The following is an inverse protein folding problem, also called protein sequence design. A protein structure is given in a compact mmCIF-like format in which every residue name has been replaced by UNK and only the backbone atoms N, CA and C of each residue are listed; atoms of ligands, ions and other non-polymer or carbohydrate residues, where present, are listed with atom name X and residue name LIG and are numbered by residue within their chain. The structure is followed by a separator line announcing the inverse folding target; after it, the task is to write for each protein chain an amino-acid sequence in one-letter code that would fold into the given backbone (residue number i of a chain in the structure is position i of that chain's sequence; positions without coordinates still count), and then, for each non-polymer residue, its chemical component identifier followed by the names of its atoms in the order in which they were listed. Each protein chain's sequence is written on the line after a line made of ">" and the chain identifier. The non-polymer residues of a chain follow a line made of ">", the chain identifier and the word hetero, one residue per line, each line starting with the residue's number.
data_IF_530494344623
#
_entry.id   IF_530494344623
#
_cell.length_a   1.000
_cell.length_b   1.000
_cell.length_c   1.000
_cell.angle_alpha   90.00
_cell.angle_beta   90.00
_cell.angle_gamma   90.00
#
_symmetry.space_group_name_H-M   'P 1'
#
loop_
_entity.id
_entity.type
_entity.pdbx_description
1 polymer ?
#
# COMPACT_ATOMS: atom_id res chain seq x y z
N UNK A 1 -4.92 -6.22 3.23
CA UNK A 1 -3.34 -6.67 3.69
C UNK A 1 -3.91 -8.53 3.56
N UNK A 2 -3.36 -8.89 2.76
CA UNK A 2 -3.57 -10.22 2.34
C UNK A 2 -2.00 -11.10 2.62
N UNK A 3 -1.75 -11.81 3.82
CA UNK A 3 -0.67 -12.48 3.81
C UNK A 3 -0.59 -14.14 3.73
N UNK A 4 0.19 -14.76 2.89
CA UNK A 4 -0.23 -16.52 2.95
C UNK A 4 1.28 -17.30 3.06
N UNK A 5 1.73 -17.70 4.17
CA UNK A 5 3.19 -18.68 4.42
C UNK A 5 2.57 -19.96 3.66
N UNK A 6 3.31 -19.54 2.65
CA UNK A 6 4.36 -20.57 2.03
C UNK A 6 5.18 -21.76 2.63
N UNK A 7 5.61 -21.90 3.53
CA UNK A 7 6.58 -22.51 3.97
C UNK A 7 7.03 -21.76 4.99
N UNK A 8 8.06 -22.34 6.47
CA UNK A 8 8.27 -21.47 7.49
C UNK A 8 9.02 -20.57 7.22
N UNK A 9 10.02 -20.53 6.39
CA UNK A 9 10.77 -20.02 5.63
C UNK A 9 10.40 -18.74 4.59
N UNK A 10 9.45 -18.65 4.25
CA UNK A 10 8.56 -18.06 2.38
C UNK A 10 7.21 -17.33 3.48
N UNK A 11 7.26 -16.32 2.89
CA UNK A 11 5.69 -15.50 3.14
C UNK A 11 5.75 -14.67 2.49
N UNK A 12 4.42 -14.76 1.46
CA UNK A 12 3.94 -14.24 0.37
C UNK A 12 2.96 -12.83 0.89
N UNK A 13 3.17 -11.92 1.10
CA UNK A 13 2.39 -10.75 1.49
C UNK A 13 2.00 -9.70 0.31
N UNK A 14 0.42 -10.00 0.18
CA UNK A 14 -0.40 -9.14 -1.01
C UNK A 14 -0.88 -7.54 -0.14
N UNK A 15 -0.18 -6.40 -0.60
CA UNK A 15 -0.81 -5.43 0.21
C UNK A 15 -1.05 -4.54 -1.01
N UNK A 16 -2.70 -3.75 -0.98
CA UNK A 16 -3.81 -3.30 -1.86
C UNK A 16 -3.55 -1.87 -0.90
N UNK A 17 -2.96 -0.90 -1.35
CA UNK A 17 -2.90 1.10 -0.84
C UNK A 17 -4.36 1.00 -1.98
N UNK A 18 -5.07 2.24 -0.79
CA UNK A 18 -6.13 2.74 -0.91
C UNK A 18 -7.14 1.83 -2.56
N UNK A 19 -7.73 1.05 -1.27
CA UNK A 19 -8.12 -0.41 -2.21
C UNK A 19 -9.53 0.30 -3.21
N UNK A 20 -10.77 1.42 -2.95
CA UNK A 20 -11.23 2.01 -3.26
C UNK A 20 -11.20 2.83 -4.54
N UNK A 21 -9.64 2.93 -4.77
CA UNK A 21 -9.22 3.81 -5.72
C UNK A 21 -9.85 5.29 -5.69
N UNK A 22 -10.09 6.18 -3.99
CA UNK A 22 -10.38 7.34 -4.00
C UNK A 22 -9.42 8.01 -3.60
N UNK A 23 -9.57 9.31 -5.11
CA UNK A 23 -8.65 10.56 -4.97
C UNK A 23 -8.86 11.11 -3.90
N UNK A 24 -8.03 11.73 -2.92
CA UNK A 24 -8.10 12.33 -1.49
C UNK A 24 -6.75 12.98 -1.75
N UNK A 25 -7.32 14.33 -0.68
CA UNK A 25 -5.79 14.77 -0.93
C UNK A 25 -5.17 15.03 1.32
N UNK A 26 -3.66 14.26 0.71
CA UNK A 26 -3.23 13.95 2.10
C UNK A 26 -2.55 15.66 3.20
N UNK A 27 -2.81 16.89 2.27
CA UNK A 27 -2.10 17.65 3.20
C UNK A 27 -2.79 19.02 2.06
N UNK A 28 -3.57 19.49 3.54
CA UNK A 28 -3.99 21.29 2.94
C UNK A 28 -3.14 22.01 2.94
N UNK A 29 -2.15 22.73 2.16
CA UNK A 29 -1.86 23.93 2.83
C UNK A 29 -2.44 25.62 2.71
N UNK A 30 -1.90 26.24 3.68
CA UNK A 30 -2.59 27.28 4.09
C UNK A 30 -2.59 28.34 2.77
N UNK A 31 -2.25 28.46 1.77
CA UNK A 31 -2.65 28.63 0.50
C UNK A 31 -1.65 27.75 -0.76
N UNK A 32 -2.45 28.23 -1.83
CA UNK A 32 -2.08 27.95 -3.32
C UNK A 32 -1.99 26.43 -3.91
N UNK A 33 -2.41 25.55 -2.52
CA UNK A 33 -2.54 24.03 -3.30
C UNK A 33 -2.82 23.17 -1.80
N UNK A 34 -3.12 22.08 -2.86
CA UNK A 34 -3.23 20.91 -1.45
C UNK A 34 -2.89 19.54 -2.60
N UNK A 35 -1.43 19.00 -1.37
CA UNK A 35 -0.89 17.59 -1.77
C UNK A 35 -2.05 16.47 -2.42
N UNK A 36 -1.99 15.68 -3.15
CA UNK A 36 -2.75 14.77 -3.75
C UNK A 36 -2.22 13.16 -3.58
N UNK A 37 -2.72 12.68 -2.33
CA UNK A 37 -2.50 11.40 -2.10
C UNK A 37 -1.89 10.23 -2.95
N UNK A 38 -1.09 9.48 -2.85
CA UNK A 38 -1.25 8.22 -4.12
C UNK A 38 -2.55 7.47 -3.81
N UNK A 39 -2.86 6.98 -5.31
CA UNK A 39 -4.24 6.86 -6.23
C UNK A 39 -3.58 5.14 -5.58
N UNK A 40 -4.49 4.25 -5.71
CA UNK A 40 -4.68 2.73 -5.73
C UNK A 40 -3.14 1.99 -6.00
N UNK A 41 -2.71 1.46 -5.44
CA UNK A 41 -1.40 0.97 -5.52
C UNK A 41 -1.05 -0.37 -5.05
N UNK A 42 -1.08 -1.77 -5.83
CA UNK A 42 -0.62 -2.54 -4.62
C UNK A 42 0.89 -3.36 -5.33
N UNK A 43 1.38 -3.87 -3.50
CA UNK A 43 2.49 -4.09 -4.14
C UNK A 43 2.88 -5.77 -3.13
N UNK A 44 3.48 -6.05 -4.14
CA UNK A 44 3.12 -8.13 -3.58
C UNK A 44 4.70 -8.10 -2.91
N UNK A 45 5.04 -8.99 -2.16
CA UNK A 45 5.78 -8.96 -1.57
C UNK A 45 6.54 -10.20 -1.08
N UNK A 46 7.42 -10.75 -1.38
CA UNK A 46 8.27 -12.20 -1.21
C UNK A 46 8.74 -12.51 0.31
N UNK A 47 8.85 -12.47 1.08
CA UNK A 47 9.49 -12.11 2.35
C UNK A 47 10.40 -13.80 2.78
N UNK A 48 11.95 -13.82 3.03
CA UNK A 48 12.53 -15.53 3.13
C UNK A 48 13.25 -14.62 4.49
N UNK A 49 12.56 -15.89 5.29
CA UNK A 49 13.01 -15.46 6.20
C UNK A 49 14.27 -17.01 6.66
N UNK A 50 15.35 -16.81 6.88
CA UNK A 50 16.23 -17.94 6.92
C UNK A 50 16.81 -18.08 8.59
#
# INVERSE_FOLDING_TARGET
>A
MAAYQLNKNVTQQLNVMNLADKVYYNQAYPAHYASIAPGRAAVFNVNLRY
#
